data_IF_220567557620
#
_entry.id   IF_220567557620
#
_cell.length_a   1.000
_cell.length_b   1.000
_cell.length_c   1.000
_cell.angle_alpha   90.00
_cell.angle_beta   90.00
_cell.angle_gamma   90.00
#
_symmetry.space_group_name_H-M   'P 1'
#
loop_
_entity.id
_entity.type
_entity.pdbx_description
1 polymer ?
#
# COMPACT_ATOMS: atom_id res chain seq x y z
N UNK A 1 21.02 -46.93 43.22
CA UNK A 1 19.63 -47.35 43.39
C UNK A 1 18.70 -45.96 42.93
N UNK A 2 18.03 -46.17 41.38
CA UNK A 2 17.16 -45.17 41.12
C UNK A 2 15.82 -45.70 41.76
N UNK A 3 14.67 -45.68 42.05
CA UNK A 3 13.70 -45.15 41.40
C UNK A 3 13.39 -43.57 40.69
N UNK A 4 12.87 -43.62 39.28
CA UNK A 4 11.96 -42.67 38.37
C UNK A 4 10.85 -41.82 39.41
N UNK A 5 10.69 -40.13 39.19
CA UNK A 5 9.59 -39.77 38.78
C UNK A 5 9.86 -38.72 37.52
N UNK A 6 8.98 -39.08 36.47
CA UNK A 6 8.63 -38.01 35.30
C UNK A 6 8.05 -36.77 35.54
N UNK A 7 8.16 -35.83 35.69
CA UNK A 7 7.50 -34.34 35.65
C UNK A 7 7.89 -33.74 34.03
N UNK A 8 6.99 -34.41 33.23
CA UNK A 8 6.32 -33.99 31.13
C UNK A 8 5.81 -32.74 31.93
N UNK A 9 6.01 -31.37 31.84
CA UNK A 9 4.84 -30.34 31.50
C UNK A 9 5.86 -29.41 30.19
N UNK A 10 5.65 -30.28 29.47
CA UNK A 10 5.44 -29.19 28.03
C UNK A 10 4.12 -29.30 27.66
N UNK A 11 3.50 -27.82 28.27
CA UNK A 11 2.44 -27.60 27.73
C UNK A 11 2.41 -26.92 26.53
N UNK A 12 2.60 -26.73 25.61
CA UNK A 12 2.70 -26.09 24.02
C UNK A 12 1.58 -25.56 24.32
N UNK A 13 1.65 -24.35 24.63
CA UNK A 13 0.98 -23.08 25.01
C UNK A 13 0.37 -22.91 23.24
N UNK A 14 -1.03 -22.93 23.19
CA UNK A 14 -1.19 -22.99 21.28
C UNK A 14 -1.67 -21.23 20.77
N UNK A 15 -1.35 -20.64 21.87
CA UNK A 15 -1.62 -19.19 21.68
C UNK A 15 -0.14 -18.35 21.32
N UNK A 16 -0.60 -17.99 20.08
CA UNK A 16 0.37 -16.79 18.82
C UNK A 16 1.46 -17.55 18.03
N UNK A 17 0.75 -18.27 16.70
CA UNK A 17 1.47 -18.21 15.83
C UNK A 17 1.21 -16.72 15.32
N UNK A 18 1.92 -15.72 14.57
CA UNK A 18 1.58 -14.66 14.32
C UNK A 18 0.83 -14.54 12.85
N UNK A 19 -0.49 -13.94 12.78
CA UNK A 19 -1.54 -13.83 12.00
C UNK A 19 -1.41 -13.83 10.53
N UNK A 20 -0.25 -13.23 10.29
CA UNK A 20 0.30 -13.63 9.02
C UNK A 20 0.34 -14.89 8.40
N UNK A 21 0.56 -15.67 9.38
CA UNK A 21 0.80 -17.08 8.57
C UNK A 21 -0.47 -17.50 8.25
N UNK A 22 -1.62 -17.47 9.00
CA UNK A 22 -3.19 -17.97 8.74
C UNK A 22 -3.43 -18.05 7.32
N UNK A 23 -2.73 -16.80 6.61
CA UNK A 23 -2.90 -16.02 5.19
C UNK A 23 -2.16 -16.87 4.08
N UNK A 24 -0.90 -16.68 4.94
CA UNK A 24 0.50 -17.14 3.97
C UNK A 24 0.35 -18.78 3.97
N UNK A 25 -0.55 -19.66 4.38
CA UNK A 25 -0.95 -20.89 4.06
C UNK A 25 -1.79 -21.12 2.55
N UNK A 26 -2.18 -20.26 2.11
CA UNK A 26 -3.24 -20.09 1.55
C UNK A 26 -3.79 -18.56 0.41
N UNK A 27 -2.43 -18.75 0.37
CA UNK A 27 -1.78 -17.17 -0.97
C UNK A 27 -2.26 -17.92 -2.22
N UNK A 28 -2.45 -17.47 -3.64
CA UNK A 28 -3.14 -16.29 -3.52
C UNK A 28 -4.24 -16.34 -2.92
N UNK A 29 -4.73 -15.58 -2.22
CA UNK A 29 -6.46 -15.02 -1.52
C UNK A 29 -7.38 -14.23 -2.17
N UNK A 30 -8.57 -14.53 -2.49
CA UNK A 30 -9.89 -13.17 -3.09
C UNK A 30 -10.28 -13.12 -1.54
N UNK A 31 -10.97 -12.24 -1.49
CA UNK A 31 -11.53 -11.60 -0.46
C UNK A 31 -12.34 -10.27 -0.91
N UNK A 32 -13.54 -10.45 0.24
CA UNK A 32 -14.19 -9.17 -0.09
C UNK A 32 -13.91 -8.43 1.45
N UNK A 33 -13.45 -7.01 1.69
CA UNK A 33 -13.02 -6.51 2.70
C UNK A 33 -13.64 -4.99 2.51
N UNK A 34 -13.39 -4.62 3.57
CA UNK A 34 -13.92 -2.36 4.28
C UNK A 34 -12.60 -2.10 3.92
N UNK A 35 -12.37 -0.70 3.61
CA UNK A 35 -11.16 -0.11 3.71
C UNK A 35 -11.23 0.52 5.17
N UNK A 36 -10.67 0.74 6.03
CA UNK A 36 -10.80 1.50 7.47
C UNK A 36 -9.41 2.42 7.45
N UNK A 37 -8.46 2.20 7.23
CA UNK A 37 -7.63 3.69 6.88
C UNK A 37 -6.57 3.35 5.80
N UNK A 38 -6.35 3.90 5.06
CA UNK A 38 -4.85 4.45 4.34
C UNK A 38 -3.84 5.33 5.31
N UNK A 39 -2.14 4.80 5.15
CA UNK A 39 -1.35 5.40 5.54
C UNK A 39 -1.21 6.49 4.85
N UNK A 40 -1.58 7.68 4.73
CA UNK A 40 -1.23 8.65 3.68
C UNK A 40 0.19 9.59 3.76
N UNK A 41 1.05 9.13 5.01
CA UNK A 41 1.99 9.94 5.17
C UNK A 41 3.16 9.57 3.77
N UNK A 42 3.09 8.14 3.62
CA UNK A 42 4.09 7.71 2.58
C UNK A 42 3.24 7.16 1.41
N UNK A 43 3.11 7.48 0.89
CA UNK A 43 2.35 7.27 -0.41
C UNK A 43 2.65 6.79 -1.46
N UNK A 44 4.06 7.21 -1.75
CA UNK A 44 5.06 7.02 -3.29
C UNK A 44 6.28 6.60 -2.53
N UNK A 45 6.84 5.95 -3.82
CA UNK A 45 8.38 5.53 -4.33
C UNK A 45 8.80 6.21 -5.36
N UNK A 46 10.15 6.44 -5.14
CA UNK A 46 10.34 6.99 -6.37
C UNK A 46 11.28 5.88 -7.03
N UNK A 47 11.02 5.52 -8.54
CA UNK A 47 11.68 4.80 -9.26
C UNK A 47 12.46 5.75 -10.59
N UNK A 48 13.68 4.85 -11.19
CA UNK A 48 13.91 5.20 -13.05
C UNK A 48 12.90 5.05 -13.76
N UNK A 49 12.33 5.76 -14.59
CA UNK A 49 11.80 5.87 -15.73
C UNK A 49 12.21 5.11 -16.40
N UNK A 50 13.40 4.61 -16.67
CA UNK A 50 13.82 3.76 -18.06
C UNK A 50 13.91 2.48 -17.89
N UNK A 51 14.59 2.32 -16.51
CA UNK A 51 14.39 0.73 -15.78
C UNK A 51 13.68 0.01 -14.73
N UNK A 52 12.53 1.41 -14.08
CA UNK A 52 11.79 0.84 -13.23
C UNK A 52 12.39 0.41 -11.89
N UNK A 53 13.84 0.21 -11.73
CA UNK A 53 14.62 0.53 -10.64
C UNK A 53 14.41 1.31 -9.74
N UNK A 54 14.28 0.85 -8.32
CA UNK A 54 13.46 2.08 -7.17
C UNK A 54 15.37 2.70 -6.95
N UNK A 55 14.86 4.22 -6.85
CA UNK A 55 15.83 5.23 -6.23
C UNK A 55 16.28 5.51 -4.84
N UNK A 56 17.41 5.83 -4.86
CA UNK A 56 17.00 6.60 -2.98
C UNK A 56 15.92 7.61 -3.18
N UNK A 57 16.11 7.68 -1.85
CA UNK A 57 14.52 8.86 -1.31
C UNK A 57 15.75 9.77 -1.96
N UNK A 58 14.85 11.64 -2.47
CA UNK A 58 16.05 12.30 -2.61
C UNK A 58 16.39 12.94 -0.79
N UNK A 59 17.35 13.21 -0.54
CA UNK A 59 17.77 13.78 0.64
C UNK A 59 18.13 15.16 -0.25
N UNK A 60 17.83 16.04 0.95
CA UNK A 60 17.89 17.81 0.37
C UNK A 60 19.39 18.27 -0.02
N UNK A 61 20.19 17.57 -0.11
CA UNK A 61 21.74 17.50 -0.43
C UNK A 61 21.90 16.67 -1.31
N UNK A 62 21.12 16.49 -2.16
CA UNK A 62 21.32 15.55 -3.69
C UNK A 62 20.58 15.81 -4.92
N UNK A 63 21.11 16.45 -5.73
CA UNK A 63 20.02 17.43 -6.58
C UNK A 63 19.69 16.78 -7.70
N UNK A 64 19.48 15.50 -8.03
CA UNK A 64 18.37 14.23 -8.43
C UNK A 64 19.07 12.72 -8.52
N UNK A 65 17.88 11.93 -8.40
CA UNK A 65 18.25 10.31 -7.82
C UNK A 65 19.21 9.76 -9.18
N UNK A 66 20.51 9.71 -9.17
CA UNK A 66 20.75 8.75 -9.79
C UNK A 66 20.34 7.14 -10.45
N UNK A 67 20.34 6.88 -11.33
CA UNK A 67 20.25 5.27 -11.55
C UNK A 67 21.60 4.50 -12.07
N UNK A 68 22.00 3.89 -10.43
CA UNK A 68 23.24 2.75 -10.88
C UNK A 68 22.81 1.80 -12.23
N UNK A 69 22.00 1.31 -12.43
CA UNK A 69 21.54 0.02 -13.32
C UNK A 69 21.77 0.78 -14.58
N UNK A 70 21.31 1.75 -14.74
CA UNK A 70 21.56 2.84 -16.28
C UNK A 70 23.28 3.42 -16.79
N UNK A 71 24.09 2.73 -16.11
CA UNK A 71 25.28 3.18 -16.43
C UNK A 71 25.95 4.76 -16.04
N UNK A 72 24.84 5.23 -14.68
CA UNK A 72 25.36 6.44 -14.39
C UNK A 72 24.97 7.66 -15.58
N UNK A 73 24.61 7.67 -16.40
CA UNK A 73 24.35 8.29 -17.70
C UNK A 73 23.45 9.48 -16.71
N UNK A 74 24.26 10.59 -17.22
CA UNK A 74 22.90 11.77 -16.68
C UNK A 74 21.36 11.44 -17.57
N UNK A 75 20.37 11.06 -17.24
CA UNK A 75 19.74 10.74 -18.03
C UNK A 75 18.73 12.27 -18.45
N UNK A 76 18.48 12.32 -19.77
CA UNK A 76 17.25 12.66 -19.92
C UNK A 76 16.13 11.85 -19.53
N UNK A 77 16.16 10.64 -19.10
CA UNK A 77 14.94 10.11 -18.00
C UNK A 77 15.07 10.49 -16.37
N UNK A 78 13.96 11.01 -16.49
CA UNK A 78 14.02 11.69 -15.34
C UNK A 78 13.23 10.89 -14.04
N UNK A 79 13.27 10.57 -13.62
CA UNK A 79 12.67 9.72 -12.05
C UNK A 79 10.69 9.93 -12.44
N UNK A 80 10.22 8.53 -12.21
CA UNK A 80 8.85 8.58 -11.95
C UNK A 80 9.10 8.21 -10.58
N UNK A 81 7.13 8.29 -10.00
CA UNK A 81 6.63 7.89 -9.11
C UNK A 81 5.58 6.34 -9.11
N UNK A 82 5.84 5.59 -8.28
CA UNK A 82 4.73 4.52 -8.09
C UNK A 82 3.86 4.63 -6.61
N UNK A 83 2.71 4.38 -6.25
CA UNK A 83 1.88 4.35 -5.72
C UNK A 83 2.65 3.33 -4.55
N UNK A 84 3.07 3.19 -3.41
CA UNK A 84 3.26 2.09 -2.13
C UNK A 84 2.28 2.24 -1.07
N UNK A 85 1.06 2.36 -0.76
CA UNK A 85 -0.14 2.53 0.35
C UNK A 85 -0.29 1.47 1.03
N UNK A 86 0.12 1.64 2.28
CA UNK A 86 -0.21 0.63 3.44
C UNK A 86 -1.61 1.08 3.68
N UNK A 87 -2.22 -0.08 3.48
CA UNK A 87 -4.15 -0.23 4.13
C UNK A 87 -4.28 -0.96 5.14
N UNK A 88 -5.01 -0.37 5.72
CA UNK A 88 -5.76 -1.26 7.23
C UNK A 88 -7.05 -1.67 6.13
N UNK A 89 -7.43 -2.99 6.22
CA UNK A 89 -8.46 -3.63 5.95
C UNK A 89 -9.21 -4.15 6.96
N UNK A 90 -10.52 -4.05 6.69
CA UNK A 90 -11.65 -5.06 7.56
C UNK A 90 -11.88 -6.00 6.88
N UNK A 91 -11.94 -7.49 7.38
CA UNK A 91 -12.27 -8.60 6.69
C UNK A 91 -13.49 -8.79 7.55
N UNK A 92 -14.33 -10.06 7.35
CA UNK A 92 -15.32 -10.93 7.82
C UNK A 92 -14.70 -10.81 9.29
N UNK A 93 -13.70 -11.22 9.16
CA UNK A 93 -12.72 -12.12 10.50
C UNK A 93 -11.98 -11.17 11.14
N UNK A 94 -11.39 -10.14 10.42
CA UNK A 94 -10.27 -9.23 11.63
C UNK A 94 -10.22 -7.99 10.86
N UNK A 95 -9.28 -7.27 10.82
CA UNK A 95 -8.64 -6.00 10.62
C UNK A 95 -7.06 -6.42 10.43
N UNK A 96 -6.96 -6.19 9.10
CA UNK A 96 -5.14 -6.67 8.72
C UNK A 96 -4.85 -5.27 7.99
N UNK A 97 -3.36 -5.42 7.97
CA UNK A 97 -2.45 -4.52 7.13
C UNK A 97 -1.97 -4.81 5.81
N UNK A 98 -2.12 -4.26 4.71
CA UNK A 98 -2.21 -4.92 3.48
C UNK A 98 -1.18 -3.75 2.61
N UNK A 99 -0.03 -4.29 1.53
CA UNK A 99 0.54 -3.08 0.70
C UNK A 99 -0.16 -3.31 -0.65
N UNK A 100 -0.46 -2.11 -1.02
CA UNK A 100 -1.01 -1.24 -2.00
C UNK A 100 0.14 -0.74 -3.20
N UNK A 101 0.63 -1.44 -4.38
CA UNK A 101 1.59 -0.83 -5.19
C UNK A 101 0.54 -0.77 -6.35
N UNK A 102 1.33 0.47 -7.19
CA UNK A 102 0.73 1.32 -8.48
C UNK A 102 -0.52 0.68 -8.99
N UNK A 103 -0.43 -0.80 -9.25
CA UNK A 103 -1.57 -0.92 -10.56
C UNK A 103 -2.67 -0.83 -9.63
N UNK A 104 -2.28 -1.61 -8.68
CA UNK A 104 -3.68 -2.04 -7.17
C UNK A 104 -4.12 -0.59 -7.57
N UNK A 105 -3.57 0.24 -6.84
CA UNK A 105 -3.52 1.93 -6.09
C UNK A 105 -4.35 3.05 -6.95
N UNK A 106 -3.98 2.69 -8.51
CA UNK A 106 -4.57 3.40 -9.49
C UNK A 106 -6.07 3.31 -9.37
N UNK A 107 -6.52 1.99 -9.69
CA UNK A 107 -7.97 1.79 -9.53
C UNK A 107 -8.63 2.63 -8.73
N UNK A 108 -8.35 2.66 -7.43
CA UNK A 108 -8.77 3.20 -6.42
C UNK A 108 -8.00 4.96 -6.91
N UNK A 109 -7.35 5.42 -6.96
CA UNK A 109 -7.06 6.94 -7.13
C UNK A 109 -7.67 7.67 -8.68
N UNK A 110 -7.45 6.39 -9.34
CA UNK A 110 -8.06 7.10 -10.83
C UNK A 110 -7.28 7.96 -11.86
N UNK A 111 -5.91 8.23 -11.08
CA UNK A 111 -4.69 8.87 -11.88
C UNK A 111 -3.55 7.86 -11.67
N UNK A 112 -1.77 8.46 -11.79
CA UNK A 112 -0.97 7.90 -11.41
C UNK A 112 -0.46 8.65 -9.97
N UNK A 113 0.54 8.26 -9.79
CA UNK A 113 1.63 8.62 -8.41
C UNK A 113 1.80 9.93 -8.34
N UNK A 114 2.51 10.62 -10.10
CA UNK A 114 2.58 11.84 -10.22
C UNK A 114 1.86 12.67 -10.10
N UNK A 115 0.29 11.95 -10.95
CA UNK A 115 -0.22 13.04 -11.08
C UNK A 115 -0.69 13.55 -9.67
N UNK A 116 -1.32 12.44 -9.12
CA UNK A 116 -1.57 13.00 -7.52
C UNK A 116 -0.80 13.60 -6.88
N UNK A 117 0.67 13.55 -7.25
CA UNK A 117 1.71 14.20 -6.05
C UNK A 117 1.80 15.70 -6.53
N UNK A 118 1.28 15.84 -8.22
CA UNK A 118 1.43 17.11 -8.35
C UNK A 118 -0.32 18.06 -7.85
N UNK A 119 -1.45 17.14 -7.83
CA UNK A 119 -2.20 17.68 -7.58
C UNK A 119 -1.84 18.37 -5.85
N UNK A 120 -1.19 17.35 -5.14
CA UNK A 120 -1.21 17.17 -3.27
C UNK A 120 -0.13 18.38 -3.10
N UNK A 121 0.49 18.99 -4.12
CA UNK A 121 1.54 20.14 -3.99
C UNK A 121 0.55 21.27 -3.96
N UNK A 122 -0.27 21.44 -4.48
CA UNK A 122 -0.91 22.57 -4.46
C UNK A 122 -2.71 22.30 -3.63
N UNK A 123 -3.11 21.30 -2.92
CA UNK A 123 -3.84 21.16 -2.24
C UNK A 123 -3.34 20.67 -1.06
N UNK A 124 -3.06 21.91 0.17
CA UNK A 124 -2.84 21.13 1.30
C UNK A 124 -3.87 19.94 1.75
N UNK A 125 -3.37 19.10 2.24
CA UNK A 125 -4.43 17.93 3.23
C UNK A 125 -4.99 16.88 1.76
N UNK A 126 -4.43 17.22 0.88
CA UNK A 126 -4.86 16.22 -0.31
C UNK A 126 -5.23 14.69 0.00
N UNK A 127 -3.72 14.56 0.68
CA UNK A 127 -3.29 12.56 0.90
C UNK A 127 -4.18 12.20 2.39
N UNK A 128 -4.41 13.14 2.93
CA UNK A 128 -5.90 12.92 4.02
C UNK A 128 -6.72 12.73 3.75
N UNK A 129 -7.10 13.76 2.91
CA UNK A 129 -8.64 14.00 2.02
C UNK A 129 -8.60 12.12 1.05
N UNK A 130 -7.76 11.84 0.16
CA UNK A 130 -8.00 10.87 -0.02
C UNK A 130 -8.26 9.44 0.79
N UNK A 131 -7.77 9.37 1.82
CA UNK A 131 -7.85 8.59 2.65
C UNK A 131 -8.98 8.65 3.56
N UNK A 132 -9.70 9.87 3.80
CA UNK A 132 -11.29 9.87 3.88
C UNK A 132 -12.12 9.86 2.89
N UNK A 133 -12.22 9.81 1.62
CA UNK A 133 -12.47 9.13 0.60
C UNK A 133 -12.42 7.59 0.36
N UNK A 134 -11.74 7.33 0.20
CA UNK A 134 -11.67 5.71 0.56
C UNK A 134 -12.20 5.04 1.79
N UNK A 135 -12.07 5.68 3.06
CA UNK A 135 -12.55 4.96 4.27
C UNK A 135 -13.98 4.62 4.26
N UNK A 136 -14.44 3.57 4.49
CA UNK A 136 -15.34 2.26 4.45
C UNK A 136 -15.84 1.65 3.17
N UNK A 137 -15.22 1.93 2.43
CA UNK A 137 -15.03 1.62 0.58
C UNK A 137 -15.20 -0.05 0.62
N UNK A 138 -15.77 -0.54 0.34
CA UNK A 138 -15.96 -2.17 -0.05
C UNK A 138 -15.39 -2.24 -1.36
N UNK A 139 -14.40 -2.95 -0.97
CA UNK A 139 -13.60 -3.73 -2.03
C UNK A 139 -13.58 -5.43 -2.35
N UNK A 140 -13.35 -6.05 -3.29
CA UNK A 140 -13.00 -7.26 -3.48
C UNK A 140 -11.78 -7.14 -3.93
N UNK A 141 -10.31 -7.84 -2.95
CA UNK A 141 -9.13 -8.31 -3.30
C UNK A 141 -8.64 -8.98 -3.45
N UNK A 142 -7.45 -8.98 -4.26
CA UNK A 142 -6.88 -10.51 -4.30
C UNK A 142 -5.50 -10.07 -3.54
N UNK A 143 -5.11 -11.14 -2.50
CA UNK A 143 -3.81 -10.95 -1.80
C UNK A 143 -2.86 -12.23 -2.03
N UNK A 144 -1.49 -11.73 -1.99
CA UNK A 144 -0.67 -12.66 -1.92
C UNK A 144 0.61 -12.59 -1.08
N UNK A 145 1.49 -13.50 -1.08
CA UNK A 145 2.75 -13.35 -0.54
C UNK A 145 3.74 -12.05 -0.71
N UNK A 146 4.40 -11.68 0.23
CA UNK A 146 5.68 -10.53 0.27
C UNK A 146 6.16 -11.17 -0.47
N UNK A 147 6.98 -10.37 -2.00
CA UNK A 147 8.10 -11.23 -2.87
C UNK A 147 9.29 -11.19 -2.07
N UNK A 148 9.26 -10.59 -1.16
CA UNK A 148 10.69 -10.39 -0.09
C UNK A 148 10.72 -10.98 0.92
N UNK A 149 11.55 -11.72 1.43
CA UNK A 149 11.17 -12.75 2.88
C UNK A 149 11.42 -11.73 4.11
N UNK A 150 11.89 -10.45 3.91
CA UNK A 150 11.68 -9.56 4.97
C UNK A 150 10.69 -8.67 4.72
N UNK A 151 9.56 -8.57 3.89
CA UNK A 151 8.39 -8.00 3.94
C UNK A 151 7.38 -8.66 4.70
N UNK A 152 7.30 -7.15 5.43
CA UNK A 152 5.68 -8.15 6.75
C UNK A 152 4.38 -8.16 6.32
N UNK A 153 4.00 -7.06 5.06
CA UNK A 153 2.90 -6.96 4.73
C UNK A 153 2.27 -8.30 3.48
N UNK A 154 0.83 -8.61 3.66
CA UNK A 154 0.37 -9.19 2.25
C UNK A 154 0.44 -8.09 1.55
N UNK A 155 0.63 -8.70 -0.41
CA UNK A 155 0.23 -7.47 -1.23
C UNK A 155 -0.78 -7.31 -1.63
N UNK A 156 -1.60 -6.12 -2.23
CA UNK A 156 -2.61 -6.54 -3.14
C UNK A 156 -2.42 -6.85 -4.53
N UNK A 157 -2.39 -7.50 -5.26
CA UNK A 157 -2.35 -7.73 -6.22
C UNK A 157 -3.44 -7.17 -7.50
N UNK A 158 -4.61 -7.56 -7.05
CA UNK A 158 -6.17 -7.09 -7.64
C UNK A 158 -7.25 -6.30 -6.34
N UNK A 159 -7.47 -5.23 -6.96
CA UNK A 159 -8.93 -4.70 -6.57
C UNK A 159 -9.66 -4.83 -7.42
N UNK A 160 -11.04 -4.35 -6.60
CA UNK A 160 -12.02 -3.80 -7.46
C UNK A 160 -13.10 -2.92 -6.83
N UNK A 161 -13.45 -2.17 -6.09
CA UNK A 161 -14.06 -1.35 -5.74
C UNK A 161 -15.60 -1.76 -6.12
N UNK A 162 -16.46 -2.46 -4.93
CA UNK A 162 -17.95 -3.26 -4.92
C UNK A 162 -19.32 -1.94 -5.08
N UNK A 163 -18.66 -0.94 -4.90
CA UNK A 163 -20.08 -0.29 -4.82
C UNK A 163 -20.21 0.73 -6.17
N UNK A 164 -21.60 0.52 -6.42
CA UNK A 164 -22.01 0.53 -7.84
C UNK A 164 -21.82 2.42 -7.95
N UNK A 165 -20.91 3.09 -8.61
CA UNK A 165 -20.92 4.17 -9.18
C UNK A 165 -19.16 4.76 -8.28
N UNK A 166 -18.73 3.86 -7.72
CA UNK A 166 -17.06 4.65 -7.19
C UNK A 166 -17.19 5.62 -8.01
N UNK A 167 -16.58 6.31 -7.52
CA UNK A 167 -15.95 7.17 -8.02
C UNK A 167 -14.21 7.32 -7.64
N UNK A 168 -13.36 7.33 -8.69
CA UNK A 168 -11.74 7.03 -8.00
C UNK A 168 -11.56 8.54 -7.17
N UNK A 169 -11.07 8.36 -6.37
CA UNK A 169 -10.47 9.32 -5.63
C UNK A 169 -10.04 10.55 -5.82
N UNK A 170 -9.03 11.13 -6.87
CA UNK A 170 -8.59 12.48 -7.74
C UNK A 170 -9.81 13.04 -8.16
N UNK A 171 -11.10 12.23 -8.47
CA UNK A 171 -12.27 13.11 -8.79
C UNK A 171 -13.15 13.35 -7.58
N UNK A 172 -13.60 12.89 -6.79
CA UNK A 172 -13.85 13.48 -5.59
C UNK A 172 -13.03 14.22 -4.93
N UNK A 173 -11.52 14.30 -4.89
CA UNK A 173 -10.75 15.65 -4.44
C UNK A 173 -11.23 16.58 -5.35
N UNK A 174 -11.14 16.36 -6.79
CA UNK A 174 -10.82 17.50 -7.60
C UNK A 174 -12.40 18.35 -7.21
N UNK A 175 -13.59 17.95 -7.37
CA UNK A 175 -14.71 18.17 -6.86
C UNK A 175 -14.99 18.64 -5.49
N UNK A 176 -14.47 18.47 -4.08
CA UNK A 176 -13.88 18.62 -3.01
C UNK A 176 -13.40 20.19 -3.15
N UNK A 177 -11.98 20.31 -3.95
CA UNK A 177 -11.35 21.21 -3.87
C UNK A 177 -11.89 22.69 -4.89
N UNK A 178 -13.07 22.04 -6.01
CA UNK A 178 -13.49 23.09 -6.71
C UNK A 178 -14.82 24.10 -6.01
N UNK A 179 -15.39 22.89 -4.72
CA UNK A 179 -16.04 23.15 -4.14
C UNK A 179 -16.00 24.80 -3.21
N UNK A 180 -14.62 24.58 -2.52
CA UNK A 180 -13.92 25.08 -1.55
C UNK A 180 -13.47 26.64 -2.07
N UNK A 181 -13.44 26.35 -3.36
CA UNK A 181 -12.34 27.28 -4.11
C UNK A 181 -13.38 28.80 -4.53
N UNK A 182 -14.12 28.28 -4.52
CA UNK A 182 -15.61 29.83 -5.21
C UNK A 182 -16.10 30.62 -4.09
N UNK A 183 -15.37 30.83 -2.93
CA UNK A 183 -16.17 32.31 -2.20
C UNK A 183 -15.10 33.06 -1.71
#
# INVERSE_FOLDING_TARGET
MNPESSNNNNQTNPRKRPLTEIYKEKLPLTLNCMVVAIDHNNLFYTVCSTCEKTLPDPSPNTHLPFCKYCNFKPVSSGSKRLFRILVSIATEKKVIVVIMFDRAARVLFGCSADDFFDFAKTHPFAAAAAGKALEGEMLKVTLSQPKNGNARNLRVVSVLPLRTGFQPVIETLRELYRARGGS
#
